data_IF_240422998665
#
_entry.id   IF_240422998665
#
_cell.length_a   1.000
_cell.length_b   1.000
_cell.length_c   1.000
_cell.angle_alpha   90.00
_cell.angle_beta   90.00
_cell.angle_gamma   90.00
#
_symmetry.space_group_name_H-M   'P 1'
#
loop_
_entity.id
_entity.type
_entity.pdbx_description
1 polymer ?
#
# COMPACT_ATOMS: atom_id res chain seq x y z
N UNK A 1 -65.41 38.55 22.18
CA UNK A 1 -64.33 38.19 21.47
C UNK A 1 -63.22 37.83 21.74
N UNK A 2 -62.65 36.73 21.90
CA UNK A 2 -61.57 36.47 22.59
C UNK A 2 -60.33 35.89 21.77
N UNK A 3 -59.27 36.91 21.13
CA UNK A 3 -58.32 35.97 19.93
C UNK A 3 -57.26 35.47 20.91
N UNK A 4 -57.60 33.92 20.06
CA UNK A 4 -56.09 32.99 20.55
C UNK A 4 -55.27 33.68 19.69
N UNK A 5 -54.03 33.38 19.95
CA UNK A 5 -52.76 33.44 19.65
C UNK A 5 -52.20 32.29 19.70
N UNK A 6 -52.18 31.81 18.67
CA UNK A 6 -51.49 30.31 18.30
C UNK A 6 -50.05 30.53 18.10
N UNK A 7 -49.36 30.59 19.68
CA UNK A 7 -47.32 30.17 19.73
C UNK A 7 -47.24 29.30 18.85
N UNK A 8 -46.58 28.75 17.91
CA UNK A 8 -46.17 28.19 17.09
C UNK A 8 -44.45 27.88 17.30
N UNK A 9 -44.14 27.36 18.18
CA UNK A 9 -42.44 26.64 18.56
C UNK A 9 -42.28 26.52 17.35
N UNK A 10 -41.12 26.49 16.61
CA UNK A 10 -40.49 26.41 15.93
C UNK A 10 -39.13 25.98 17.09
N UNK A 11 -39.00 24.33 17.08
CA UNK A 11 -37.87 23.61 17.46
C UNK A 11 -37.15 23.81 16.37
N UNK A 12 -36.08 24.29 16.45
CA UNK A 12 -34.56 24.14 15.83
C UNK A 12 -33.91 23.36 16.25
N UNK A 13 -34.09 22.46 15.66
CA UNK A 13 -32.62 20.96 15.62
C UNK A 13 -31.89 21.12 14.95
N UNK A 14 -30.98 21.93 15.87
CA UNK A 14 -29.61 22.42 15.75
C UNK A 14 -28.64 20.61 15.20
N UNK A 15 -29.00 20.33 13.58
CA UNK A 15 -28.26 19.28 13.93
C UNK A 15 -26.72 19.61 13.78
N UNK A 16 -25.81 18.67 15.01
CA UNK A 16 -24.54 19.14 14.65
C UNK A 16 -24.09 18.44 13.63
N UNK A 17 -23.82 19.26 12.74
CA UNK A 17 -22.87 18.97 11.48
C UNK A 17 -21.53 17.88 11.88
N UNK A 18 -21.85 16.88 12.05
CA UNK A 18 -19.96 16.50 12.56
C UNK A 18 -19.22 16.35 11.40
N UNK A 19 -18.12 16.88 11.48
CA UNK A 19 -16.92 16.89 10.34
C UNK A 19 -17.09 15.95 9.54
N UNK A 20 -17.44 15.73 8.66
CA UNK A 20 -17.28 14.98 7.65
C UNK A 20 -16.00 14.14 7.33
N UNK A 21 -15.80 12.96 7.12
CA UNK A 21 -14.41 12.10 7.20
C UNK A 21 -13.57 12.83 5.79
N UNK A 22 -12.90 12.72 5.58
CA UNK A 22 -12.06 12.95 4.45
C UNK A 22 -11.60 11.63 3.54
N UNK A 23 -11.91 11.72 2.43
CA UNK A 23 -11.84 10.38 1.48
C UNK A 23 -10.73 10.09 0.86
N UNK A 24 -9.65 10.98 1.51
CA UNK A 24 -8.28 10.98 0.42
C UNK A 24 -6.87 10.52 1.79
N UNK A 25 -5.82 9.75 1.72
CA UNK A 25 -4.87 10.36 2.53
C UNK A 25 -4.68 11.50 3.34
N UNK A 26 -4.63 11.45 4.53
CA UNK A 26 -3.98 12.94 5.57
C UNK A 26 -2.94 12.62 5.95
N UNK A 27 -2.22 11.83 6.16
CA UNK A 27 -1.16 11.73 6.92
C UNK A 27 -0.21 9.94 6.31
N UNK A 28 1.37 10.73 6.28
CA UNK A 28 2.14 9.67 5.91
C UNK A 28 2.89 9.38 7.36
N UNK A 29 3.26 8.35 7.72
CA UNK A 29 3.64 8.10 9.14
C UNK A 29 5.44 7.15 8.77
N UNK A 30 5.58 6.67 7.77
CA UNK A 30 6.80 6.18 7.13
C UNK A 30 7.21 6.22 6.11
N UNK A 31 7.95 6.36 5.08
CA UNK A 31 8.97 6.46 3.80
C UNK A 31 10.23 6.14 3.78
N UNK A 32 10.28 4.50 3.17
CA UNK A 32 11.69 4.25 3.21
C UNK A 32 12.06 3.86 1.45
N UNK A 33 12.17 4.24 0.39
CA UNK A 33 12.41 3.87 -0.87
C UNK A 33 13.53 3.00 -1.10
N UNK A 34 13.22 2.25 -1.81
CA UNK A 34 14.99 0.95 -1.75
C UNK A 34 15.10 2.01 -2.82
N UNK A 35 16.62 1.74 -3.46
CA UNK A 35 17.02 2.37 -4.31
C UNK A 35 16.52 2.26 -6.06
N UNK A 36 16.27 3.04 -6.48
CA UNK A 36 15.16 3.59 -7.56
C UNK A 36 15.99 4.56 -8.62
N UNK A 37 15.58 5.01 -9.68
CA UNK A 37 15.76 5.94 -10.73
C UNK A 37 14.81 7.05 -10.48
N UNK A 38 13.61 7.45 -9.12
CA UNK A 38 13.05 8.01 -9.36
C UNK A 38 13.03 8.25 -7.88
N UNK A 39 13.81 7.93 -7.03
CA UNK A 39 13.85 8.02 -5.57
C UNK A 39 14.31 9.12 -5.16
N UNK A 40 14.37 10.43 -5.43
CA UNK A 40 15.06 11.73 -5.53
C UNK A 40 14.59 12.36 -6.52
N UNK A 41 13.81 12.50 -7.19
CA UNK A 41 12.69 13.28 -7.74
C UNK A 41 11.28 13.27 -7.91
N UNK A 42 10.92 11.90 -7.07
CA UNK A 42 9.00 12.11 -6.91
C UNK A 42 9.25 11.28 -5.61
N UNK A 43 9.02 12.30 -4.69
CA UNK A 43 9.66 13.82 -4.07
C UNK A 43 10.83 13.98 -4.69
N UNK A 44 11.00 15.36 -4.97
CA UNK A 44 12.44 15.81 -5.05
C UNK A 44 13.07 15.98 -3.85
N UNK A 45 14.20 15.18 -3.61
CA UNK A 45 14.33 15.34 -2.28
C UNK A 45 16.27 15.28 -2.38
N UNK A 46 17.00 16.26 -1.85
CA UNK A 46 18.45 16.28 -2.05
C UNK A 46 19.32 15.80 -0.16
N UNK A 47 20.30 15.88 -0.43
CA UNK A 47 21.39 15.49 0.27
C UNK A 47 21.23 16.48 1.65
N UNK A 48 21.30 15.62 3.14
CA UNK A 48 20.90 16.69 4.17
C UNK A 48 19.78 16.58 4.58
N UNK A 49 18.63 16.45 3.92
CA UNK A 49 17.46 16.29 4.48
C UNK A 49 16.91 15.47 5.41
N UNK A 50 16.74 16.07 6.30
CA UNK A 50 15.93 14.97 7.60
C UNK A 50 14.53 13.85 6.85
N UNK A 51 15.02 13.19 7.84
CA UNK A 51 13.27 12.18 7.29
C UNK A 51 12.30 13.01 7.28
N UNK A 52 11.85 14.12 8.75
CA UNK A 52 10.84 14.78 8.89
C UNK A 52 10.70 15.45 7.84
N UNK A 53 11.81 16.45 7.23
CA UNK A 53 11.82 16.96 5.59
C UNK A 53 10.95 16.18 4.46
N UNK A 54 11.48 14.91 4.46
CA UNK A 54 11.49 14.14 3.53
C UNK A 54 9.42 13.93 3.62
N UNK A 55 9.61 13.04 4.43
CA UNK A 55 7.89 12.96 5.40
C UNK A 55 6.82 14.11 4.56
N UNK A 56 7.11 15.32 5.00
CA UNK A 56 6.36 16.44 4.83
C UNK A 56 6.27 16.42 3.19
N UNK A 57 7.32 16.22 2.44
CA UNK A 57 7.41 16.29 0.94
C UNK A 57 6.76 15.39 0.23
N UNK A 58 6.42 13.84 1.25
CA UNK A 58 6.24 12.86 0.76
C UNK A 58 4.39 12.88 0.92
N UNK A 59 4.02 13.43 2.20
CA UNK A 59 2.93 14.12 2.45
C UNK A 59 2.35 15.22 1.41
N UNK A 60 2.98 16.10 0.85
CA UNK A 60 2.68 17.43 -0.21
C UNK A 60 2.35 16.63 -1.61
N UNK A 61 2.53 15.43 -2.20
CA UNK A 61 2.90 14.39 -3.29
C UNK A 61 1.75 13.78 -2.81
N UNK A 62 1.03 13.55 -2.19
CA UNK A 62 0.13 12.23 -1.79
C UNK A 62 -1.09 12.11 -0.99
N UNK A 63 -0.64 13.41 -0.25
CA UNK A 63 -2.43 13.55 0.93
C UNK A 63 -3.31 14.29 -0.34
N UNK A 64 -4.45 14.17 0.36
CA UNK A 64 -5.68 15.28 -0.32
C UNK A 64 -5.41 16.48 0.23
N UNK A 65 -6.09 17.57 -0.04
CA UNK A 65 -5.84 19.14 0.63
C UNK A 65 -7.17 20.04 -0.36
N UNK A 66 -7.12 20.71 0.60
CA UNK A 66 -8.72 21.76 0.48
C UNK A 66 -8.80 22.86 -0.59
N UNK A 67 -9.23 22.53 -1.18
CA UNK A 67 -9.13 23.92 -2.20
C UNK A 67 -10.93 24.58 -2.50
N UNK A 68 -10.88 25.52 -2.51
CA UNK A 68 -12.38 26.26 -2.56
C UNK A 68 -13.39 25.42 -1.72
N UNK A 69 -12.55 24.55 -0.45
CA UNK A 69 -13.88 23.95 0.24
C UNK A 69 -14.27 22.91 0.02
N UNK A 70 -13.50 22.45 -1.26
CA UNK A 70 -14.06 20.53 -1.64
C UNK A 70 -12.60 20.09 -1.35
N UNK A 71 -12.06 19.07 -1.18
CA UNK A 71 -11.60 17.77 -0.56
C UNK A 71 -10.76 17.79 -2.04
N UNK A 72 -9.72 17.57 -2.21
CA UNK A 72 -9.14 17.18 -3.88
C UNK A 72 -7.55 16.41 -3.40
N UNK A 73 -7.58 15.81 -4.53
CA UNK A 73 -6.25 14.60 -4.62
C UNK A 73 -5.00 15.63 -5.33
N UNK A 74 -3.95 15.15 -4.27
CA UNK A 74 -2.98 15.84 -4.85
C UNK A 74 -2.68 15.40 -5.99
N UNK A 75 -1.83 16.44 -7.08
CA UNK A 75 -1.75 16.10 -8.38
C UNK A 75 -0.50 15.54 -8.64
N UNK A 76 0.25 14.86 -7.49
CA UNK A 76 1.94 14.45 -7.62
C UNK A 76 1.80 13.08 -7.28
N UNK A 77 2.99 12.65 -7.48
CA UNK A 77 3.52 10.92 -6.82
C UNK A 77 4.59 11.02 -5.87
N UNK A 78 4.82 9.86 -4.97
CA UNK A 78 5.95 9.13 -5.24
C UNK A 78 6.62 8.00 -5.68
N UNK A 79 7.91 7.72 -5.62
CA UNK A 79 8.15 6.63 -6.35
C UNK A 79 8.92 6.06 -4.84
N UNK A 80 8.72 4.86 -5.03
CA UNK A 80 8.57 3.71 -3.74
C UNK A 80 10.08 2.85 -3.97
N UNK A 81 11.11 3.62 -5.24
CA UNK A 81 12.07 2.79 -6.12
C UNK A 81 11.81 0.89 -6.25
N UNK A 82 12.83 0.41 -6.05
CA UNK A 82 13.03 -1.19 -6.79
C UNK A 82 11.92 -1.99 -5.56
N UNK A 83 12.30 -3.36 -5.38
CA UNK A 83 11.77 -3.91 -4.68
C UNK A 83 11.80 -4.04 -2.82
N UNK A 84 10.79 -3.57 -2.36
CA UNK A 84 11.01 -3.91 -0.74
C UNK A 84 10.89 -2.25 -0.59
N UNK A 85 11.26 -0.94 -1.41
CA UNK A 85 10.71 0.47 -1.09
C UNK A 85 9.15 0.69 -0.54
N UNK A 86 9.08 1.34 0.14
CA UNK A 86 7.82 1.27 0.70
C UNK A 86 7.40 2.67 1.17
N UNK A 87 5.64 2.73 1.67
CA UNK A 87 5.21 4.56 2.42
C UNK A 87 4.10 3.49 3.21
N UNK A 88 3.74 4.32 3.95
CA UNK A 88 3.02 4.21 5.19
C UNK A 88 2.03 5.24 5.96
N UNK A 89 0.81 5.12 5.32
CA UNK A 89 0.11 6.26 5.23
C UNK A 89 -1.34 5.92 5.84
N UNK A 90 -2.20 6.71 6.00
CA UNK A 90 -3.64 6.56 7.22
C UNK A 90 -4.85 7.86 5.90
N UNK A 91 -6.04 8.07 6.92
CA UNK A 91 -7.01 8.59 6.58
C UNK A 91 -7.09 9.42 8.28
N UNK A 92 -7.45 10.33 8.12
CA UNK A 92 -8.28 10.97 9.55
C UNK A 92 -8.85 10.32 10.24
N UNK A 93 -9.16 8.98 9.80
CA UNK A 93 -10.50 7.82 10.31
C UNK A 93 -9.87 6.82 10.33
N UNK A 94 -10.33 5.66 10.92
CA UNK A 94 -9.90 4.20 10.65
C UNK A 94 -10.83 3.97 9.36
N UNK A 95 -10.35 2.91 8.07
CA UNK A 95 -10.59 2.52 6.94
C UNK A 95 -11.63 1.52 7.42
N UNK A 96 -13.05 1.47 7.03
CA UNK A 96 -14.02 0.48 7.30
C UNK A 96 -14.00 -0.74 6.71
N UNK A 97 -13.80 -2.10 6.53
CA UNK A 97 -14.50 -3.20 5.86
C UNK A 97 -15.62 -2.98 5.77
N UNK A 98 -16.21 -2.61 4.44
CA UNK A 98 -17.50 -2.89 3.99
C UNK A 98 -18.36 -4.09 3.06
N UNK A 99 -18.67 -5.39 4.03
CA UNK A 99 -18.29 -6.80 3.62
C UNK A 99 -19.22 -6.69 1.69
N UNK A 100 -18.07 -7.36 1.19
CA UNK A 100 -18.67 -7.54 -0.18
C UNK A 100 -18.65 -6.31 -1.18
N UNK A 101 -17.64 -5.41 -0.85
CA UNK A 101 -17.14 -4.37 -1.37
C UNK A 101 -15.78 -3.91 -1.57
N UNK A 102 -15.42 -3.05 -2.40
CA UNK A 102 -13.93 -2.48 -1.89
C UNK A 102 -13.93 -1.30 -1.46
N UNK A 103 -12.95 -1.41 -0.77
CA UNK A 103 -12.97 -0.25 0.54
C UNK A 103 -12.01 0.71 0.46
N UNK A 104 -11.14 0.41 -0.61
CA UNK A 104 -9.55 1.47 -0.63
C UNK A 104 -9.38 1.09 -2.05
N UNK A 105 -9.10 2.44 -2.91
CA UNK A 105 -8.53 2.53 -3.95
C UNK A 105 -7.12 3.28 -3.98
N UNK A 106 -5.99 2.93 -4.61
CA UNK A 106 -4.71 3.34 -4.30
C UNK A 106 -4.18 4.08 -5.88
N UNK A 107 -3.82 5.01 -6.13
CA UNK A 107 -3.39 5.57 -7.20
C UNK A 107 -1.79 5.85 -7.81
N UNK A 108 -1.58 5.34 -8.84
CA UNK A 108 -0.28 4.64 -9.64
C UNK A 108 -0.22 5.67 -11.13
N UNK A 109 0.53 5.58 -11.70
CA UNK A 109 0.99 5.89 -13.17
C UNK A 109 0.99 4.71 -14.05
N UNK A 110 0.42 3.75 -13.66
CA UNK A 110 0.05 2.84 -14.94
C UNK A 110 -0.59 3.19 -15.91
N UNK A 111 0.17 2.82 -17.11
CA UNK A 111 -0.39 3.18 -18.79
C UNK A 111 -0.63 2.11 -19.31
N UNK A 112 -1.52 1.92 -20.00
CA UNK A 112 -2.19 0.78 -22.07
C UNK A 112 -1.11 1.51 -22.70
N UNK A 113 -0.32 0.22 -23.25
CA UNK A 113 0.25 0.22 -24.67
C UNK A 113 -1.08 0.59 -25.66
N UNK A 114 -2.23 0.35 -25.68
CA UNK A 114 -3.21 0.55 -26.31
C UNK A 114 -4.50 0.18 -25.49
N UNK A 115 -5.63 0.78 -25.76
CA UNK A 115 -7.00 1.10 -25.42
C UNK A 115 -7.43 -0.38 -24.66
N UNK A 116 -7.21 -1.25 -25.74
CA UNK A 116 -7.50 -2.78 -25.52
C UNK A 116 -6.56 -4.02 -24.87
N UNK A 117 -5.22 -3.31 -24.61
CA UNK A 117 -4.49 -4.07 -24.19
C UNK A 117 -4.09 -4.60 -22.69
N UNK A 118 -3.50 -5.75 -22.32
CA UNK A 118 -3.16 -5.82 -20.82
C UNK A 118 -1.93 -5.37 -20.90
N UNK A 119 -0.81 -5.09 -21.25
CA UNK A 119 0.34 -4.57 -21.02
C UNK A 119 0.44 -3.18 -21.50
N UNK A 120 1.67 -2.79 -21.01
CA UNK A 120 1.95 -1.40 -21.05
C UNK A 120 3.81 -1.11 -20.19
N UNK A 121 3.24 0.01 -19.43
CA UNK A 121 3.95 0.54 -18.28
C UNK A 121 2.76 -0.49 -16.18
N UNK A 122 3.37 -1.23 -16.35
CA UNK A 122 2.90 -1.89 -14.93
C UNK A 122 3.65 -1.97 -13.79
N UNK A 123 4.04 -1.40 -12.61
CA UNK A 123 4.79 -1.71 -11.72
C UNK A 123 4.53 -1.95 -10.42
N UNK A 124 4.26 -3.01 -9.98
CA UNK A 124 2.80 -3.83 -9.05
C UNK A 124 3.84 -3.56 -7.40
N UNK A 125 2.51 -2.59 -7.14
CA UNK A 125 3.26 -2.72 -5.71
C UNK A 125 1.93 -3.66 -4.93
N UNK A 126 2.35 -3.68 -3.65
CA UNK A 126 1.75 -5.29 -2.37
C UNK A 126 1.21 -3.90 -1.61
N UNK A 127 0.01 -4.06 -1.01
CA UNK A 127 -0.64 -3.56 0.16
C UNK A 127 -0.90 -4.49 1.37
N UNK A 128 -0.36 -3.92 2.32
CA UNK A 128 -0.66 -4.35 3.83
C UNK A 128 -1.14 -3.45 4.47
N UNK A 129 -1.81 -4.15 5.76
CA UNK A 129 -2.50 -3.29 6.29
C UNK A 129 -2.40 -3.52 8.12
N UNK A 130 -2.84 -2.59 8.56
CA UNK A 130 -2.72 -2.36 10.23
C UNK A 130 -3.51 -1.77 11.27
N UNK A 131 -4.19 -2.43 12.15
CA UNK A 131 -4.52 -1.31 13.62
C UNK A 131 -3.48 -0.58 14.57
N UNK A 132 -1.74 -0.95 14.03
CA UNK A 132 -1.07 -0.22 15.27
C UNK A 132 0.35 -0.62 14.04
N UNK A 133 0.90 0.43 14.29
CA UNK A 133 2.14 0.85 13.42
C UNK A 133 3.71 -0.37 13.62
N UNK A 134 3.43 -0.88 14.41
CA UNK A 134 4.26 -2.15 15.25
C UNK A 134 4.07 -3.30 14.41
N UNK A 135 2.83 -3.55 14.18
CA UNK A 135 1.95 -4.76 13.75
C UNK A 135 1.50 -5.69 14.85
N UNK A 136 0.79 -6.30 14.49
CA UNK A 136 0.59 -7.30 13.27
C UNK A 136 0.31 -6.61 11.95
N UNK A 137 0.98 -7.14 10.82
CA UNK A 137 0.87 -6.69 9.54
C UNK A 137 0.17 -7.52 8.77
N UNK A 138 -0.96 -7.08 8.35
CA UNK A 138 -1.62 -8.06 7.35
C UNK A 138 -1.82 -7.74 5.53
N UNK A 139 -1.11 -8.76 5.04
CA UNK A 139 -0.78 -8.50 3.42
C UNK A 139 -2.02 -8.34 2.83
N UNK A 140 -3.27 -8.07 1.88
CA UNK A 140 -3.85 -7.81 1.23
C UNK A 140 -3.42 -8.53 0.00
N UNK A 141 -4.27 -9.98 0.14
CA UNK A 141 -3.90 -11.36 -0.55
C UNK A 141 -4.23 -10.89 -2.67
N UNK A 142 -2.88 -10.28 -3.70
CA UNK A 142 -4.02 -10.18 -4.99
C UNK A 142 -3.57 -11.66 -5.53
N UNK A 143 -4.14 -11.07 -6.92
CA UNK A 143 -4.23 -12.56 -7.90
C UNK A 143 -3.01 -13.58 -8.17
N UNK A 144 -1.79 -12.65 -7.74
CA UNK A 144 -0.28 -13.67 -7.71
C UNK A 144 0.41 -13.84 -6.34
N UNK A 145 -0.68 -13.67 -5.57
CA UNK A 145 -0.36 -14.16 -4.16
C UNK A 145 0.07 -16.15 -4.39
N UNK A 146 -0.85 -16.75 -4.34
CA UNK A 146 -0.81 -18.12 -4.90
C UNK A 146 -0.11 -18.65 -5.84
N UNK A 147 0.51 -17.66 -6.86
CA UNK A 147 1.80 -18.24 -8.22
C UNK A 147 2.64 -19.08 -7.52
N UNK A 148 2.81 -20.05 -7.91
CA UNK A 148 3.91 -20.83 -8.00
C UNK A 148 5.46 -19.96 -7.91
N UNK A 149 5.49 -18.87 -8.74
CA UNK A 149 6.70 -18.15 -8.81
C UNK A 149 6.95 -16.66 -8.39
N UNK A 150 5.85 -16.73 -7.54
CA UNK A 150 5.57 -15.60 -5.90
C UNK A 150 6.58 -16.18 -5.11
N UNK A 151 7.65 -15.08 -4.36
CA UNK A 151 8.45 -15.87 -2.96
C UNK A 151 7.94 -15.43 -2.05
N UNK A 152 7.55 -16.15 -0.99
CA UNK A 152 7.21 -15.25 0.24
C UNK A 152 8.33 -15.22 1.21
N UNK A 153 8.60 -14.40 2.36
CA UNK A 153 10.00 -14.16 3.03
C UNK A 153 10.96 -14.00 2.23
N UNK A 154 10.84 -13.47 1.51
CA UNK A 154 11.90 -12.82 0.31
C UNK A 154 12.43 -11.75 0.97
N UNK A 155 13.92 -12.36 1.21
CA UNK A 155 14.79 -10.89 1.55
C UNK A 155 15.66 -10.28 0.61
N UNK A 156 15.97 -9.00 0.78
CA UNK A 156 16.90 -8.03 -0.57
C UNK A 156 17.93 -7.18 0.52
N UNK A 157 18.90 -7.16 0.46
CA UNK A 157 19.75 -5.91 0.69
C UNK A 157 20.53 -5.51 -0.25
N UNK A 158 20.39 -4.37 -0.38
CA UNK A 158 21.23 -3.44 -1.44
C UNK A 158 22.02 -2.62 -0.49
N UNK A 159 23.17 -2.28 -1.39
CA UNK A 159 24.36 -1.79 -0.82
C UNK A 159 24.83 -0.72 -1.32
N UNK A 160 25.07 0.33 -0.62
CA UNK A 160 25.11 2.63 -1.41
C UNK A 160 26.37 2.20 -2.33
N UNK A 161 25.80 2.95 -3.70
CA UNK A 161 27.05 2.48 -4.75
C UNK A 161 28.10 3.64 -4.51
N UNK A 162 29.34 3.20 -5.02
CA UNK A 162 30.35 4.21 -4.73
C UNK A 162 30.11 4.88 -6.16
N UNK A 163 29.59 6.01 -5.93
CA UNK A 163 29.79 7.17 -7.12
C UNK A 163 31.03 7.61 -7.69
N UNK A 164 31.97 7.54 -7.16
CA UNK A 164 33.02 8.04 -7.80
C UNK A 164 33.88 6.65 -8.87
N UNK A 165 33.20 5.50 -8.78
CA UNK A 165 33.70 4.25 -9.46
C UNK A 165 34.16 4.67 -11.11
N UNK A 166 34.80 3.53 -11.65
CA UNK A 166 34.36 3.63 -13.24
C UNK A 166 33.21 2.88 -13.44
N UNK A 167 32.26 3.71 -14.12
CA UNK A 167 30.74 2.56 -14.48
C UNK A 167 31.51 2.30 -15.88
N UNK A 168 30.37 0.35 -15.64
CA UNK A 168 30.38 -0.58 -16.37
C UNK A 168 29.41 -0.49 -17.35
N UNK A 169 29.59 -0.08 -18.37
CA UNK A 169 28.78 -0.17 -19.90
C UNK A 169 28.02 -1.51 -20.26
N UNK A 170 26.55 -1.56 -20.59
CA UNK A 170 26.28 -2.67 -21.48
C UNK A 170 26.97 -3.20 -22.38
N UNK A 171 27.17 -4.26 -22.98
CA UNK A 171 27.85 -4.17 -24.31
C UNK A 171 27.25 -3.93 -25.43
N UNK A 172 26.05 -4.48 -25.39
CA UNK A 172 25.37 -3.81 -26.86
C UNK A 172 24.00 -2.93 -26.39
N UNK A 173 23.74 -2.57 -25.58
CA UNK A 173 22.29 -1.64 -24.87
C UNK A 173 23.45 -0.34 -24.55
N UNK A 174 23.60 1.19 -25.36
CA UNK A 174 23.98 2.25 -25.16
C UNK A 174 23.50 2.72 -23.65
N UNK A 175 22.33 2.49 -23.92
CA UNK A 175 21.31 3.56 -23.27
C UNK A 175 21.93 3.16 -21.29
N UNK A 176 22.22 1.87 -21.55
CA UNK A 176 22.89 1.43 -19.99
C UNK A 176 24.37 1.70 -19.98
N UNK A 177 24.37 2.35 -18.81
CA UNK A 177 25.80 3.03 -18.70
C UNK A 177 26.30 2.63 -17.41
N UNK A 178 26.15 1.99 -16.77
CA UNK A 178 26.61 0.97 -15.62
C UNK A 178 25.47 -0.63 -15.57
N UNK A 179 26.18 -1.43 -15.59
CA UNK A 179 25.54 -2.56 -15.43
C UNK A 179 25.67 -3.12 -13.85
N UNK A 180 26.51 -2.19 -13.22
CA UNK A 180 27.12 -2.68 -11.30
C UNK A 180 27.05 -1.29 -10.68
N UNK A 181 26.14 -0.92 -10.79
CA UNK A 181 25.46 0.48 -10.27
C UNK A 181 25.34 0.52 -8.82
N UNK A 182 23.97 -0.43 -8.68
CA UNK A 182 23.75 -0.50 -6.89
C UNK A 182 23.82 -2.32 -7.04
N UNK A 183 24.52 -2.62 -5.87
CA UNK A 183 24.75 -4.10 -5.97
C UNK A 183 23.78 -4.20 -4.77
N UNK A 184 23.14 -5.78 -4.91
CA UNK A 184 22.41 -6.66 -3.70
C UNK A 184 22.74 -8.15 -3.98
N UNK A 185 21.87 -8.49 -2.80
CA UNK A 185 22.29 -10.01 -2.10
C UNK A 185 21.08 -9.98 -2.21
N UNK A 186 20.24 -11.50 -2.16
CA UNK A 186 19.33 -11.76 -1.43
C UNK A 186 19.07 -13.07 -1.47
N UNK A 187 17.71 -14.16 -0.67
CA UNK A 187 17.80 -15.13 -0.44
C UNK A 187 17.18 -15.75 -1.35
N UNK A 188 16.97 -15.54 -2.39
CA UNK A 188 16.06 -16.37 -3.51
C UNK A 188 16.70 -17.81 -3.71
N UNK A 189 15.81 -18.51 -3.89
CA UNK A 189 15.65 -20.25 -3.54
C UNK A 189 16.21 -20.53 -5.69
N UNK A 190 14.96 -19.74 -6.62
CA UNK A 190 15.11 -20.05 -7.73
C UNK A 190 15.56 -19.18 -8.89
N UNK A 191 16.51 -18.50 -8.27
CA UNK A 191 17.23 -17.54 -9.04
C UNK A 191 18.40 -16.85 -8.40
N UNK A 192 19.07 -15.90 -9.18
CA UNK A 192 20.38 -15.16 -8.54
C UNK A 192 19.91 -14.78 -7.21
N UNK A 193 20.95 -15.24 -6.61
CA UNK A 193 21.26 -14.48 -5.14
C UNK A 193 22.00 -13.10 -4.93
N UNK A 194 22.40 -12.56 -5.58
CA UNK A 194 23.41 -11.54 -6.31
C UNK A 194 23.02 -11.01 -7.12
N UNK A 195 22.69 -9.34 -7.55
CA UNK A 195 23.30 -8.92 -8.93
C UNK A 195 23.45 -7.45 -8.71
N UNK A 196 23.19 -6.73 -9.50
CA UNK A 196 23.11 -4.97 -9.44
C UNK A 196 21.45 -4.52 -10.14
N UNK A 197 21.31 -3.14 -9.97
CA UNK A 197 20.83 -2.49 -10.43
C UNK A 197 21.62 -1.28 -11.55
N UNK A 198 20.58 -1.60 -13.02
CA UNK A 198 21.66 -1.17 -13.53
C UNK A 198 21.52 0.87 -13.57
N UNK A 199 22.50 1.36 -14.18
CA UNK A 199 22.60 2.38 -14.56
C UNK A 199 22.22 3.02 -15.90
N UNK A 200 21.18 4.41 -16.22
CA UNK A 200 21.17 4.20 -17.69
C UNK A 200 21.41 6.02 -17.72
N UNK A 201 21.26 6.32 -18.97
CA UNK A 201 21.68 7.64 -19.28
C UNK A 201 20.05 8.44 -19.49
N UNK A 202 19.16 8.30 -19.10
CA UNK A 202 17.96 8.96 -19.02
C UNK A 202 17.79 9.78 -17.61
N UNK A 203 18.30 9.02 -16.98
CA UNK A 203 17.96 8.97 -15.31
C UNK A 203 19.81 9.49 -14.67
N UNK A 204 19.97 10.50 -14.67
CA UNK A 204 21.48 10.63 -14.65
C UNK A 204 21.39 11.06 -12.97
N UNK A 205 20.96 10.84 -12.03
CA UNK A 205 20.70 11.46 -10.73
C UNK A 205 20.94 10.01 -10.02
N UNK A 206 21.78 10.07 -8.60
CA UNK A 206 22.20 8.77 -7.98
C UNK A 206 21.01 8.07 -7.71
N UNK A 207 20.85 6.79 -7.68
CA UNK A 207 19.35 5.46 -8.06
C UNK A 207 19.55 5.42 -5.85
N UNK A 208 20.63 5.91 -4.89
CA UNK A 208 20.53 5.94 -3.71
C UNK A 208 19.68 6.97 -3.10
N UNK A 209 18.57 6.63 -1.99
CA UNK A 209 18.12 7.84 -1.28
C UNK A 209 19.38 8.64 -0.68
N UNK A 210 19.05 9.86 -0.88
CA UNK A 210 20.37 10.71 -0.78
C UNK A 210 19.71 11.19 0.47
N UNK A 211 19.15 11.45 1.43
CA UNK A 211 18.50 11.46 2.48
C UNK A 211 18.88 10.14 3.76
N UNK A 212 19.10 9.03 3.12
CA UNK A 212 19.74 7.36 3.73
C UNK A 212 21.43 7.78 3.86
N UNK A 213 21.57 7.79 4.63
CA UNK A 213 23.32 7.75 5.39
C UNK A 213 23.78 6.26 4.95
N UNK A 214 22.96 5.45 5.42
CA UNK A 214 23.37 3.69 5.89
C UNK A 214 23.65 3.52 4.79
N UNK A 215 25.19 2.28 4.93
CA UNK A 215 25.56 1.68 3.77
C UNK A 215 24.56 0.21 2.87
N UNK A 216 23.69 0.25 3.79
CA UNK A 216 22.77 -0.61 3.14
C UNK A 216 21.49 -0.30 3.51
N UNK A 217 20.79 -1.12 2.76
CA UNK A 217 19.19 -0.86 3.31
C UNK A 217 18.71 -2.59 2.31
N UNK A 218 17.43 -3.04 4.11
CA UNK A 218 17.08 -4.55 3.76
C UNK A 218 15.82 -4.42 3.85
N UNK A 219 15.17 -5.15 2.59
CA UNK A 219 13.68 -5.47 2.76
C UNK A 219 13.07 -6.60 2.85
N UNK A 220 12.08 -6.96 3.47
CA UNK A 220 11.81 -8.60 4.00
C UNK A 220 10.21 -8.41 3.25
N UNK A 221 9.41 -9.28 2.51
CA UNK A 221 8.02 -9.36 2.21
C UNK A 221 7.95 -10.39 1.12
N UNK A 222 6.56 -10.35 0.40
CA UNK A 222 6.22 -10.99 -0.61
C UNK A 222 6.84 -10.92 -2.14
N UNK A 223 7.85 -11.15 -3.14
CA UNK A 223 8.34 -10.58 -3.85
C UNK A 223 7.50 -11.47 -5.34
N UNK A 224 6.53 -10.62 -5.81
CA UNK A 224 5.77 -11.28 -6.87
C UNK A 224 6.86 -11.44 -8.42
N UNK A 225 6.08 -12.68 -9.13
CA UNK A 225 6.51 -13.00 -10.32
C UNK A 225 7.19 -11.44 -11.09
N UNK A 226 7.69 -11.76 -11.84
CA UNK A 226 8.44 -10.99 -13.32
C UNK A 226 7.04 -10.77 -14.12
N UNK A 227 6.75 -9.40 -14.17
CA UNK A 227 5.80 -9.09 -15.59
C UNK A 227 6.16 -8.93 -17.11
N UNK A 228 7.77 -8.42 -16.59
CA UNK A 228 8.07 -7.67 -17.65
C UNK A 228 8.51 -8.76 -18.73
N UNK A 229 8.39 -8.33 -19.92
CA UNK A 229 8.89 -9.31 -21.31
C UNK A 229 9.46 -8.02 -22.65
N UNK A 230 10.82 -8.88 -22.39
CA UNK A 230 11.12 -8.25 -23.61
C UNK A 230 10.50 -8.96 -25.10
N UNK A 231 9.71 -8.22 -25.80
CA UNK A 231 9.15 -8.76 -27.17
C UNK A 231 10.14 -8.50 -28.57
N UNK A 232 11.78 -8.11 -28.05
CA UNK A 232 12.28 -8.04 -29.23
C UNK A 232 13.17 -8.95 -29.31
N UNK A 233 13.24 -9.94 -28.11
CA UNK A 233 14.91 -10.66 -27.56
C UNK A 233 15.88 -10.26 -27.52
N UNK A 234 16.08 -9.08 -27.40
CA UNK A 234 17.06 -7.97 -27.93
C UNK A 234 17.37 -6.91 -26.86
N UNK A 235 16.73 -6.99 -25.87
CA UNK A 235 16.86 -5.88 -24.58
C UNK A 235 16.03 -4.64 -25.34
N UNK A 236 15.47 -4.54 -26.46
CA UNK A 236 14.76 -2.97 -27.16
C UNK A 236 13.98 -2.67 -27.33
N UNK A 237 12.81 -3.99 -26.87
CA UNK A 237 11.46 -3.59 -26.92
C UNK A 237 10.72 -4.48 -25.67
N UNK A 238 10.30 -3.40 -24.71
CA UNK A 238 9.78 -4.23 -23.52
C UNK A 238 8.45 -3.65 -23.06
N UNK A 239 7.89 -4.49 -22.70
CA UNK A 239 6.14 -4.17 -22.00
C UNK A 239 6.01 -4.94 -21.07
N UNK A 240 5.53 -4.46 -19.85
CA UNK A 240 5.48 -5.17 -18.94
C UNK A 240 3.04 -5.57 -18.48
N UNK A 241 3.04 -6.99 -18.26
CA UNK A 241 1.85 -7.21 -18.65
C UNK A 241 0.95 -7.24 -17.28
N UNK A 242 -0.08 -6.47 -17.40
CA UNK A 242 -0.87 -6.40 -15.85
C UNK A 242 -1.48 -7.62 -15.49
N UNK A 243 -1.31 -7.82 -14.04
CA UNK A 243 -1.92 -8.55 -13.51
C UNK A 243 -3.26 -8.65 -13.15
N UNK A 244 -3.78 -9.46 -12.51
CA UNK A 244 -5.72 -9.38 -12.54
C UNK A 244 -5.99 -8.53 -11.65
N UNK A 245 -5.78 -8.43 -10.13
CA UNK A 245 -6.18 -8.03 -9.18
C UNK A 245 -5.36 -7.71 -7.91
N UNK A 246 -5.45 -6.86 -7.04
CA UNK A 246 -4.92 -6.48 -5.59
C UNK A 246 -3.61 -5.73 -5.77
N UNK A 247 -2.87 -5.14 -6.80
CA UNK A 247 -1.90 -4.36 -6.99
C UNK A 247 -1.65 -3.02 -7.30
N UNK A 248 -1.27 -2.36 -6.48
CA UNK A 248 -1.19 -0.73 -7.02
C UNK A 248 -0.08 -0.92 -7.95
N UNK A 249 -0.33 0.48 -8.84
CA UNK A 249 0.40 0.89 -9.83
C UNK A 249 0.17 -0.16 -11.18
N UNK A 250 -0.75 -1.06 -10.94
CA UNK A 250 -0.87 -2.43 -12.35
C UNK A 250 -1.37 -2.11 -13.27
N UNK A 251 -2.84 -1.30 -13.25
CA UNK A 251 -3.53 -1.22 -14.39
C UNK A 251 -3.61 0.10 -14.33
N UNK A 252 -4.13 1.16 -15.41
CA UNK A 252 -4.22 2.71 -15.36
C UNK A 252 -5.47 2.75 -14.30
N UNK A 253 -4.87 3.87 -14.02
CA UNK A 253 -6.66 4.49 -12.91
C UNK A 253 -7.04 5.71 -13.73
N UNK A 254 -8.21 6.47 -12.91
CA UNK A 254 -8.49 7.49 -13.75
C UNK A 254 -8.25 8.53 -14.23
N UNK A 255 -6.64 8.52 -13.68
CA UNK A 255 -5.99 9.93 -13.81
C UNK A 255 -5.45 9.84 -15.40
N UNK A 256 -5.17 8.36 -16.20
CA UNK A 256 -5.11 7.99 -17.02
C UNK A 256 -6.01 7.56 -17.88
N UNK A 257 -7.09 7.35 -17.18
CA UNK A 257 -8.09 7.47 -18.39
C UNK A 257 -8.77 8.69 -18.74
N UNK A 258 -8.91 9.74 -18.17
CA UNK A 258 -9.71 10.44 -18.31
C UNK A 258 -10.90 11.25 -17.40
N UNK A 259 -10.56 10.91 -16.18
CA UNK A 259 -11.05 11.35 -15.31
C UNK A 259 -12.38 10.76 -14.81
N UNK A 260 -12.42 10.07 -14.74
CA UNK A 260 -13.40 8.81 -14.29
C UNK A 260 -13.15 7.67 -13.68
N UNK A 261 -13.33 7.69 -12.06
CA UNK A 261 -12.84 6.70 -11.79
C UNK A 261 -13.95 4.85 -11.89
N UNK A 262 -13.66 4.52 -13.01
CA UNK A 262 -14.48 3.52 -13.86
C UNK A 262 -14.24 2.06 -13.33
N UNK A 263 -13.22 1.62 -12.68
CA UNK A 263 -13.00 0.44 -12.52
C UNK A 263 -12.38 0.04 -11.00
N UNK A 264 -12.84 0.57 -10.11
CA UNK A 264 -13.22 -0.13 -8.91
C UNK A 264 -12.69 -1.24 -8.79
N UNK A 265 -13.69 -2.19 -9.24
CA UNK A 265 -13.84 -3.58 -9.25
C UNK A 265 -12.16 -4.41 -9.53
N UNK A 266 -11.30 -3.52 -10.11
CA UNK A 266 -10.16 -4.11 -10.46
C UNK A 266 -9.01 -3.12 -9.62
N UNK A 267 -9.32 -2.10 -9.83
CA UNK A 267 -8.37 -1.08 -8.93
C UNK A 267 -8.91 -1.44 -7.68
N UNK A 268 -9.33 -1.31 -6.98
CA UNK A 268 -9.67 -1.17 -5.96
C UNK A 268 -9.68 -2.72 -4.71
N UNK A 269 -8.95 -2.23 -3.75
CA UNK A 269 -8.67 -3.13 -2.51
C UNK A 269 -10.21 -3.56 -1.36
N UNK A 270 -9.55 -4.63 -0.96
CA UNK A 270 -10.69 -5.44 -0.36
C UNK A 270 -10.13 -5.55 1.37
N UNK A 271 -10.65 -5.08 1.99
CA UNK A 271 -9.98 -5.69 3.46
C UNK A 271 -10.37 -7.45 3.56
N UNK A 272 -11.50 -8.31 3.11
CA UNK A 272 -11.41 -9.39 3.34
C UNK A 272 -10.45 -10.23 2.80
N UNK A 273 -9.36 -9.70 1.61
CA UNK A 273 -8.48 -10.63 1.38
C UNK A 273 -7.59 -10.52 1.88
N UNK A 274 -7.20 -9.39 3.13
CA UNK A 274 -6.35 -9.99 4.73
C UNK A 274 -6.00 -11.16 4.95
N UNK A 275 -4.49 -11.52 5.28
CA UNK A 275 -3.57 -12.47 5.62
C UNK A 275 -2.79 -12.73 6.29
N UNK A 276 -2.33 -13.50 7.35
CA UNK A 276 -1.34 -13.20 8.60
C UNK A 276 -0.42 -13.91 7.64
N UNK A 277 0.90 -13.78 8.48
CA UNK A 277 2.39 -13.99 7.95
C UNK A 277 2.63 -15.62 7.49
N UNK A 278 1.51 -16.24 7.70
CA UNK A 278 1.67 -18.06 7.16
C UNK A 278 0.57 -18.37 5.95
N UNK A 279 0.13 -17.29 5.69
CA UNK A 279 -1.31 -17.32 4.67
C UNK A 279 -2.84 -17.65 4.97
N UNK A 280 -3.23 -17.90 6.18
CA UNK A 280 -3.97 -17.40 6.81
C UNK A 280 -5.48 -16.51 6.55
N UNK A 281 -6.46 -16.42 6.37
CA UNK A 281 -7.50 -15.64 6.35
C UNK A 281 -7.65 -14.95 7.41
N UNK A 282 -7.54 -13.29 7.63
CA UNK A 282 -7.63 -12.58 8.84
C UNK A 282 -9.10 -11.68 8.49
N UNK A 283 -9.61 -11.50 9.62
CA UNK A 283 -11.10 -11.20 9.37
C UNK A 283 -10.86 -9.67 10.11
N UNK A 284 -10.97 -8.68 9.22
CA UNK A 284 -10.48 -7.21 10.01
C UNK A 284 -12.13 -6.32 10.04
N UNK A 285 -12.03 -5.50 10.69
CA UNK A 285 -13.40 -4.81 10.67
C UNK A 285 -13.07 -3.82 10.55
N UNK A 286 -11.78 -3.38 11.01
CA UNK A 286 -11.22 -1.62 10.29
C UNK A 286 -9.84 -1.78 10.29
N UNK A 287 -8.91 -0.91 9.90
CA UNK A 287 -7.64 -0.36 9.70
C UNK A 287 -7.23 1.11 9.63
N UNK A 288 -6.00 1.40 10.64
CA UNK A 288 -5.40 2.44 10.91
C UNK A 288 -4.78 3.00 9.53
N UNK A 289 -3.31 2.03 9.35
CA UNK A 289 -2.38 2.09 9.09
C UNK A 289 -2.35 1.14 7.40
N UNK A 290 -1.87 1.93 6.56
CA UNK A 290 -1.78 0.71 5.01
C UNK A 290 -0.48 1.38 4.41
N UNK A 291 0.61 0.23 4.63
CA UNK A 291 1.35 0.06 3.98
C UNK A 291 1.47 0.08 2.52
N UNK A 292 2.17 0.15 1.35
CA UNK A 292 2.89 -0.13 -0.04
C UNK A 292 4.04 -0.23 -0.13
N UNK A 293 4.64 -1.12 -0.77
CA UNK A 293 5.61 -1.52 -0.84
C UNK A 293 5.95 -1.98 -2.31
N UNK A 294 7.00 -1.75 -3.28
CA UNK A 294 7.12 -2.23 -4.30
C UNK A 294 7.00 -3.85 -4.31
N UNK A 295 6.45 -4.38 -5.19
CA UNK A 295 6.05 -6.08 -5.00
C UNK A 295 7.07 -6.87 -5.91
N UNK A 296 7.87 -6.14 -6.86
CA UNK A 296 8.57 -6.65 -8.09
C UNK A 296 10.21 -6.46 -7.83
N UNK A 297 10.99 -7.63 -8.44
CA UNK A 297 12.24 -7.13 -8.58
C UNK A 297 12.85 -7.64 -9.80
N UNK A 298 12.98 -6.35 -10.91
CA UNK A 298 13.01 -6.63 -12.23
C UNK A 298 13.93 -5.25 -13.04
N UNK A 299 13.89 -5.57 -14.56
CA UNK A 299 14.62 -4.44 -14.91
C UNK A 299 14.11 -4.58 -16.50
N UNK A 300 13.79 -3.18 -17.17
CA UNK A 300 13.02 -3.62 -18.46
C UNK A 300 14.00 -2.92 -19.21
N UNK A 301 15.56 -3.52 -20.07
CA UNK A 301 16.41 -3.09 -20.51
C UNK A 301 16.96 -1.59 -19.94
N UNK A 302 16.46 -0.60 -21.78
CA UNK A 302 16.65 0.61 -21.30
C UNK A 302 16.25 1.24 -20.95
N UNK A 303 14.97 0.98 -20.32
CA UNK A 303 14.21 1.71 -19.50
C UNK A 303 14.37 1.74 -18.06
N UNK A 304 15.41 0.96 -17.55
CA UNK A 304 15.90 1.02 -16.26
C UNK A 304 15.26 -0.26 -15.36
N UNK A 305 15.35 0.07 -14.39
CA UNK A 305 14.59 -0.57 -12.92
C UNK A 305 12.99 -0.37 -12.92
N UNK A 306 12.44 -1.11 -12.61
CA UNK A 306 11.29 -1.01 -12.40
C UNK A 306 10.33 -0.86 -10.90
N UNK A 307 10.21 0.37 -10.93
CA UNK A 307 9.28 1.13 -9.20
C UNK A 307 7.90 1.07 -8.96
N UNK A 308 7.32 0.98 -8.30
CA UNK A 308 6.03 1.43 -7.96
C UNK A 308 5.63 3.08 -7.60
N UNK A 309 4.84 3.45 -8.44
CA UNK A 309 4.57 4.72 -8.10
C UNK A 309 3.35 4.73 -7.02
N UNK A 310 3.09 5.76 -5.80
CA UNK A 310 2.05 6.24 -5.16
C UNK A 310 1.47 7.51 -5.58
N UNK A 311 0.38 7.96 -6.36
CA UNK A 311 0.01 8.92 -6.62
C UNK A 311 -1.55 9.79 -5.76
N UNK A 312 -1.69 8.76 -4.93
CA UNK A 312 -2.78 9.19 -3.35
C UNK A 312 -3.35 7.80 -3.31
N UNK A 313 -4.86 7.82 -2.44
CA UNK A 313 -5.89 6.69 -2.03
C UNK A 313 -6.77 7.46 -1.60
N UNK A 314 -7.60 6.55 -2.13
CA UNK A 314 -9.23 6.83 -1.58
C UNK A 314 -10.27 6.09 -0.80
N UNK A 315 -10.82 6.23 0.18
CA UNK A 315 -11.18 5.48 0.81
C UNK A 315 -12.65 6.09 0.19
N UNK A 316 -13.39 4.49 -0.09
CA UNK A 316 -14.17 4.26 -0.85
C UNK A 316 -16.12 4.54 -0.11
N UNK A 317 -15.79 4.60 1.48
CA UNK A 317 -16.48 4.15 2.53
C UNK A 317 -16.23 5.12 3.15
N UNK A 318 -15.91 6.61 2.95
CA UNK A 318 -15.26 7.65 4.54
C UNK A 318 -16.19 7.83 5.55
N UNK A 319 -17.65 7.59 5.45
CA UNK A 319 -18.68 8.23 6.50
C UNK A 319 -19.17 6.12 6.87
N UNK A 320 -18.45 5.16 6.84
CA UNK A 320 -19.02 3.69 7.15
C UNK A 320 -19.13 3.58 8.58
N UNK A 321 -19.36 2.90 9.14
CA UNK A 321 -19.21 2.60 10.41
C UNK A 321 -19.03 1.48 11.22
N UNK A 322 -18.19 0.85 11.39
CA UNK A 322 -17.44 -0.46 11.87
C UNK A 322 -18.78 -1.11 12.77
N UNK A 323 -18.48 -2.17 11.96
CA UNK A 323 -19.75 -3.33 12.44
C UNK A 323 -19.28 -4.29 13.35
N UNK A 324 -19.63 -4.86 14.64
CA UNK A 324 -18.76 -5.86 15.55
C UNK A 324 -18.36 -6.89 14.67
N UNK A 325 -17.71 -7.13 14.72
CA UNK A 325 -17.27 -8.81 14.24
C UNK A 325 -17.81 -9.58 15.36
N UNK A 326 -17.84 -10.58 14.97
CA UNK A 326 -18.75 -12.24 15.97
C UNK A 326 -17.11 -12.31 16.06
N UNK A 327 -16.60 -12.98 17.22
CA UNK A 327 -15.29 -12.83 17.50
C UNK A 327 -14.16 -12.68 17.95
N UNK A 328 -14.84 -11.10 17.99
CA UNK A 328 -13.86 -9.74 18.20
C UNK A 328 -14.09 -9.55 19.93
N UNK A 329 -13.64 -10.25 20.81
CA UNK A 329 -13.94 -10.20 22.10
C UNK A 329 -13.70 -8.76 22.61
N UNK A 330 -12.28 -8.69 22.67
CA UNK A 330 -11.17 -7.59 23.04
C UNK A 330 -12.21 -5.77 22.20
N UNK A 331 -12.38 -6.17 21.34
CA UNK A 331 -12.85 -4.95 20.29
C UNK A 331 -12.13 -4.00 19.99
N UNK A 332 -10.60 -4.78 19.95
CA UNK A 332 -9.79 -4.29 18.77
C UNK A 332 -9.86 -3.99 17.61
N UNK A 333 -10.94 -4.13 16.88
CA UNK A 333 -11.03 -4.43 15.34
C UNK A 333 -10.39 -5.67 14.46
N UNK A 334 -9.89 -6.50 14.93
CA UNK A 334 -9.32 -7.80 14.87
C UNK A 334 -10.11 -9.22 15.21
N UNK A 335 -10.11 -10.01 14.51
CA UNK A 335 -10.70 -11.29 15.25
C UNK A 335 -8.90 -12.63 15.32
N UNK A 336 -8.60 -12.64 16.13
CA UNK A 336 -7.40 -13.10 16.34
C UNK A 336 -7.05 -14.46 17.54
N UNK A 337 -6.10 -14.54 17.99
CA UNK A 337 -5.74 -15.68 19.09
C UNK A 337 -5.96 -15.18 20.63
N UNK A 338 -5.37 -13.61 20.26
CA UNK A 338 -6.00 -12.67 21.61
C UNK A 338 -7.31 -13.17 21.95
N UNK A 339 -8.05 -13.11 21.27
CA UNK A 339 -9.85 -13.32 21.24
C UNK A 339 -10.25 -14.39 22.27
N UNK A 340 -9.32 -15.79 21.29
CA UNK A 340 -9.45 -17.23 22.01
C UNK A 340 -8.70 -17.23 23.17
N UNK A 341 -7.34 -16.42 23.52
CA UNK A 341 -7.22 -16.30 25.41
C UNK A 341 -8.12 -15.77 26.03
N UNK A 342 -9.21 -14.71 25.47
CA UNK A 342 -9.59 -14.09 26.39
C UNK A 342 -10.76 -15.34 27.02
N UNK A 343 -11.32 -15.91 25.81
CA UNK A 343 -12.40 -16.14 25.72
C UNK A 343 -12.28 -18.09 26.51
N UNK A 344 -11.23 -18.29 26.49
CA UNK A 344 -10.23 -19.66 27.33
C UNK A 344 -10.27 -18.83 28.58
N UNK A 345 -10.03 -17.66 29.20
CA UNK A 345 -10.11 -17.40 30.51
C UNK A 345 -10.90 -16.74 31.23
N UNK A 346 -12.05 -16.31 30.46
CA UNK A 346 -13.60 -16.51 30.99
C UNK A 346 -13.96 -17.63 31.76
N UNK A 347 -13.48 -19.26 30.58
CA UNK A 347 -14.13 -20.48 30.51
C UNK A 347 -13.39 -20.81 31.75
N UNK A 348 -12.42 -20.70 32.04
CA UNK A 348 -11.62 -21.20 33.03
C UNK A 348 -12.03 -20.56 34.52
N UNK A 349 -12.50 -19.55 34.70
CA UNK A 349 -13.21 -18.47 35.48
C UNK A 349 -11.79 -17.57 35.78
N UNK A 350 -10.73 -17.38 35.19
CA UNK A 350 -9.54 -16.19 35.25
C UNK A 350 -9.89 -15.03 35.19
N UNK A 351 -10.94 -14.48 33.99
CA UNK A 351 -10.98 -13.24 33.53
C UNK A 351 -12.84 -13.39 33.77
N UNK A 352 -13.44 -11.96 33.76
CA UNK A 352 -15.06 -11.82 34.13
C UNK A 352 -15.37 -11.57 32.58
N UNK A 353 -16.89 -12.02 32.19
CA UNK A 353 -17.56 -12.68 31.09
C UNK A 353 -17.91 -10.50 31.05
N UNK A 354 -18.46 -10.52 32.18
CA UNK A 354 -19.04 -9.20 31.74
C UNK A 354 -17.88 -7.63 31.32
N UNK A 355 -16.66 -7.70 31.25
CA UNK A 355 -15.80 -6.79 30.85
C UNK A 355 -15.65 -6.63 29.05
N UNK A 356 -16.58 -8.23 28.78
CA UNK A 356 -16.66 -8.08 27.07
C UNK A 356 -18.03 -7.82 27.00
N UNK A 357 -18.92 -7.84 27.63
CA UNK A 357 -20.51 -8.15 27.51
C UNK A 357 -20.61 -9.23 26.08
N UNK A 358 -21.95 -8.94 25.52
CA UNK A 358 -21.93 -10.14 24.52
C UNK A 358 -21.01 -10.14 23.63
N UNK A 359 -20.16 -10.07 23.22
CA UNK A 359 -19.23 -10.34 22.20
C UNK A 359 -18.18 -11.46 22.71
N UNK A 360 -18.41 -12.24 24.34
CA UNK A 360 -18.18 -13.21 24.43
C UNK A 360 -18.79 -14.33 24.21
N UNK A 361 -20.09 -14.04 23.79
CA UNK A 361 -21.04 -14.98 23.23
C UNK A 361 -20.88 -15.43 21.55
N UNK A 362 -20.24 -15.72 21.41
CA UNK A 362 -20.20 -15.69 20.16
C UNK A 362 -21.13 -15.83 19.36
N UNK A 363 -21.67 -17.23 19.37
CA UNK A 363 -22.65 -17.97 19.10
C UNK A 363 -23.78 -17.75 19.16
N UNK A 364 -24.20 -16.67 20.23
CA UNK A 364 -25.73 -15.86 20.39
C UNK A 364 -26.38 -16.83 21.28
N UNK A 365 -25.95 -17.77 21.78
CA UNK A 365 -26.65 -19.06 22.33
C UNK A 365 -27.53 -18.24 24.25
N UNK A 366 -26.38 -17.28 24.74
CA UNK A 366 -26.42 -16.83 26.01
C UNK A 366 -25.68 -17.68 26.94
N UNK A 367 -24.51 -18.56 26.80
CA UNK A 367 -23.41 -19.28 27.50
C UNK A 367 -22.26 -18.42 26.70
N UNK A 368 -20.93 -18.67 27.52
CA UNK A 368 -19.62 -18.29 26.87
C UNK A 368 -19.33 -19.67 27.60
N UNK A 369 -19.03 -20.62 26.11
CA UNK A 369 -18.01 -21.80 26.37
C UNK A 369 -17.36 -22.51 25.46
N UNK A 370 -16.79 -23.53 25.50
CA UNK A 370 -15.84 -24.01 24.41
C UNK A 370 -16.93 -24.13 23.03
N UNK A 371 -17.62 -23.63 22.83
CA UNK A 371 -18.72 -23.66 21.44
C UNK A 371 -18.54 -22.12 20.96
N UNK A 372 -17.95 -21.11 22.04
CA UNK A 372 -17.90 -19.63 21.36
C UNK A 372 -16.33 -19.91 20.87
#
# INVERSE_FOLDING_TARGET
MINRLLLTAFIASAMCAGAQNKPYITRVYDYVPAPGQFVNTLPAVTAGMTKDVVLKKVEQSICGYEDDGEMVIAESMISLGSYGGYVVFGFDHPLVNVKGERDLQILGNASQASPTSRNGSSEPGIVMVANDLNGPWYELAGSEHGNAKTQHDFSITYYKPDEGKTPTPHPTIKAITDTTYVAWTCNSVDSLQAGYLYKNNVHLQSYWPLWIDDASLSFTGTKLRCNAVDLSGKGSNWTQYFFDWGYVDNRPDFRYSGGTPTDVQNLGFDLDWAIDSVGNPVSLRSVKYIKVYCGVLQQCGWLGEVSTEVAGAIDLHPDAVPQSLAGDVNDDGTVDITDVNILINIILGNDQASKYGSRADVNGDGTIDIAD
#
